data_IF_099505345548
#
_entry.id   IF_099505345548
#
_cell.length_a   1.000
_cell.length_b   1.000
_cell.length_c   1.000
_cell.angle_alpha   90.00
_cell.angle_beta   90.00
_cell.angle_gamma   90.00
#
_symmetry.space_group_name_H-M   'P 1'
#
loop_
_entity.id
_entity.type
_entity.pdbx_description
1 polymer ?
#
# COMPACT_ATOMS: atom_id res chain seq x y z
N UNK A 1 2.38 -13.78 4.42
CA UNK A 1 1.67 -12.51 4.76
C UNK A 1 0.61 -12.66 5.74
N UNK A 2 0.13 -11.54 6.08
CA UNK A 2 -0.99 -10.82 6.52
C UNK A 2 -1.52 -10.07 6.15
N UNK A 3 -3.64 -9.85 6.65
CA UNK A 3 -3.71 -8.87 6.44
C UNK A 3 -4.83 -8.46 7.42
N UNK A 4 -5.20 -7.31 7.65
CA UNK A 4 -6.17 -7.34 8.88
C UNK A 4 -6.37 -6.00 9.58
N UNK A 5 -7.26 -5.91 10.40
CA UNK A 5 -7.58 -4.70 11.50
C UNK A 5 -6.24 -5.19 12.52
N UNK A 6 -5.86 -3.20 13.13
CA UNK A 6 -4.73 -3.71 13.74
C UNK A 6 -5.20 -2.69 14.64
N UNK A 7 -4.78 -2.51 16.26
CA UNK A 7 -5.39 -1.56 17.33
C UNK A 7 -4.44 -1.12 17.93
N UNK A 8 -4.28 0.29 18.44
CA UNK A 8 -3.25 1.08 19.52
C UNK A 8 -4.01 2.01 20.09
N UNK A 9 -3.91 2.32 21.38
CA UNK A 9 -3.62 3.42 22.27
C UNK A 9 -3.02 4.30 22.08
N UNK A 10 -3.22 5.32 21.43
CA UNK A 10 -2.62 6.88 20.91
C UNK A 10 -3.61 7.41 20.56
N UNK A 11 -3.15 8.68 20.67
CA UNK A 11 -4.06 9.80 20.49
C UNK A 11 -3.99 9.57 18.81
N UNK A 12 -5.77 9.89 18.56
CA UNK A 12 -5.89 9.86 16.80
C UNK A 12 -5.50 10.95 16.07
N UNK A 13 -5.15 10.89 14.87
CA UNK A 13 -4.70 12.76 14.23
C UNK A 13 -4.79 12.03 12.78
N UNK A 14 -4.81 13.06 11.80
CA UNK A 14 -4.81 12.36 10.26
C UNK A 14 -3.77 11.29 9.66
N UNK A 15 -3.83 10.65 9.52
CA UNK A 15 -3.03 8.87 9.23
C UNK A 15 -2.82 8.57 10.14
N UNK A 16 -3.33 8.79 11.48
CA UNK A 16 -3.06 7.62 12.79
C UNK A 16 -4.35 7.51 13.67
N UNK A 17 -4.68 6.12 13.26
CA UNK A 17 -5.95 6.26 14.05
C UNK A 17 -5.73 4.88 14.59
N UNK A 18 -6.72 4.98 15.89
CA UNK A 18 -6.97 3.89 17.13
C UNK A 18 -6.88 2.46 16.91
N UNK A 19 -8.01 1.87 15.38
CA UNK A 19 -8.64 0.92 14.62
C UNK A 19 -7.66 1.11 13.08
N UNK A 20 -7.19 0.53 13.00
CA UNK A 20 -6.62 0.58 11.10
C UNK A 20 -6.39 -0.29 11.05
N UNK A 21 -6.33 -0.27 9.23
CA UNK A 21 -5.90 -2.05 9.02
C UNK A 21 -4.03 -1.80 8.16
N UNK A 22 -3.63 -3.09 8.03
CA UNK A 22 -2.45 -3.41 8.07
C UNK A 22 -2.12 -4.43 7.02
N UNK A 23 -1.51 -4.50 6.16
CA UNK A 23 -0.88 -5.57 5.23
C UNK A 23 0.77 -5.68 5.47
N UNK A 24 1.62 -6.79 5.59
CA UNK A 24 2.75 -7.12 5.37
C UNK A 24 2.97 -8.58 5.18
N UNK A 25 4.22 -8.62 5.67
CA UNK A 25 4.68 -9.78 4.95
C UNK A 25 5.87 -10.27 6.25
N UNK A 26 6.50 -11.04 6.51
CA UNK A 26 7.55 -11.68 6.98
C UNK A 26 7.78 -12.88 6.53
N UNK A 27 9.58 -12.78 6.63
CA UNK A 27 10.22 -13.48 6.16
C UNK A 27 11.24 -14.51 6.49
N UNK A 28 10.95 -15.50 7.44
CA UNK A 28 11.42 -16.61 8.62
C UNK A 28 12.26 -17.20 8.03
N UNK A 29 13.19 -17.51 8.20
CA UNK A 29 14.53 -18.43 8.53
C UNK A 29 15.73 -17.55 7.60
N UNK A 30 15.76 -17.02 6.82
CA UNK A 30 17.23 -16.61 6.19
C UNK A 30 17.92 -15.98 6.56
N UNK A 31 19.46 -15.47 7.10
CA UNK A 31 19.77 -14.87 7.69
C UNK A 31 20.96 -13.64 6.53
N UNK A 32 20.53 -14.03 5.76
CA UNK A 32 21.59 -13.17 4.43
C UNK A 32 21.05 -11.92 3.98
N UNK A 33 21.41 -10.61 3.49
CA UNK A 33 21.04 -9.57 3.23
C UNK A 33 20.56 -9.70 2.32
N UNK A 34 20.97 -10.37 1.68
CA UNK A 34 19.71 -10.71 0.73
C UNK A 34 18.22 -10.97 0.52
N UNK A 35 17.71 -11.62 1.57
CA UNK A 35 16.64 -11.81 1.88
C UNK A 35 16.03 -10.39 2.54
N UNK A 36 16.99 -9.54 3.46
CA UNK A 36 16.46 -8.19 3.68
C UNK A 36 15.92 -7.33 2.18
N UNK A 37 16.88 -7.58 1.19
CA UNK A 37 16.68 -6.60 -0.15
C UNK A 37 15.61 -7.22 -0.77
N UNK A 38 14.94 -8.85 -0.89
CA UNK A 38 14.15 -9.17 -1.32
C UNK A 38 12.67 -8.79 -1.12
N UNK A 39 12.69 -8.33 0.67
CA UNK A 39 11.64 -8.00 1.51
C UNK A 39 11.43 -6.36 1.08
N UNK A 40 12.45 -6.04 1.00
CA UNK A 40 12.48 -4.53 0.71
C UNK A 40 11.97 -4.15 -0.56
N UNK A 41 12.43 -5.20 -2.04
CA UNK A 41 12.30 -5.40 -3.34
C UNK A 41 10.44 -5.18 -3.53
N UNK A 42 9.46 -6.48 -2.88
CA UNK A 42 8.96 -6.62 -2.79
C UNK A 42 7.62 -5.29 -2.14
N UNK A 43 7.84 -5.12 -0.96
CA UNK A 43 7.66 -3.31 -0.69
C UNK A 43 7.80 -2.41 -2.04
N UNK A 44 8.63 -1.96 -2.22
CA UNK A 44 8.92 -1.29 -3.56
C UNK A 44 7.98 -1.98 -4.81
N UNK A 45 7.69 -3.18 -4.85
CA UNK A 45 6.47 -3.38 -6.41
C UNK A 45 5.26 -3.29 -5.50
N UNK A 46 4.64 -3.49 -4.23
CA UNK A 46 3.56 -3.23 -4.35
C UNK A 46 3.30 -1.44 -4.12
N UNK A 47 4.37 -0.94 -3.81
CA UNK A 47 3.78 0.66 -3.84
C UNK A 47 3.97 0.69 -5.39
N UNK A 48 4.77 0.42 -6.36
CA UNK A 48 4.49 0.39 -8.03
C UNK A 48 3.46 0.17 -8.32
N UNK A 49 3.07 -1.16 -8.38
CA UNK A 49 1.85 -1.64 -8.76
C UNK A 49 0.40 -0.77 -7.94
N UNK A 50 0.38 0.10 -7.44
CA UNK A 50 -0.22 0.93 -6.48
C UNK A 50 -0.37 2.40 -7.00
N UNK A 51 0.78 2.96 -7.98
CA UNK A 51 1.39 3.64 -8.81
C UNK A 51 1.70 5.01 -7.57
N UNK A 52 1.65 4.68 -6.29
CA UNK A 52 2.53 5.53 -5.21
C UNK A 52 4.12 5.76 -4.83
N UNK A 53 4.80 4.69 -5.66
CA UNK A 53 6.10 4.63 -5.29
C UNK A 53 7.05 5.91 -5.95
N UNK A 54 6.37 6.67 -6.68
CA UNK A 54 7.15 8.06 -7.55
C UNK A 54 7.02 8.88 -6.41
N UNK A 55 6.32 8.66 -5.05
CA UNK A 55 6.13 9.63 -4.16
C UNK A 55 6.66 9.43 -2.95
N UNK A 56 7.61 8.56 -3.14
CA UNK A 56 8.06 7.47 -1.82
C UNK A 56 9.43 7.58 -2.04
N UNK A 57 10.08 7.84 -0.58
CA UNK A 57 11.42 7.83 -0.53
C UNK A 57 11.69 6.66 0.17
N UNK A 58 12.80 5.61 -0.29
CA UNK A 58 13.25 4.51 0.76
C UNK A 58 14.20 5.17 1.63
N UNK A 59 13.97 4.71 2.67
CA UNK A 59 15.22 5.39 4.02
C UNK A 59 16.01 3.46 4.34
N UNK A 60 16.92 3.73 4.53
CA UNK A 60 17.47 2.78 4.98
C UNK A 60 18.58 2.61 6.09
N UNK A 61 18.83 2.26 7.03
CA UNK A 61 19.95 2.19 8.00
C UNK A 61 20.15 1.02 8.61
N UNK A 62 21.39 0.80 8.85
CA UNK A 62 21.94 -0.65 9.87
C UNK A 62 22.20 -0.22 11.17
N UNK A 63 20.96 -1.19 11.96
CA UNK A 63 21.10 -1.33 13.52
C UNK A 63 22.51 -2.27 13.85
N UNK A 64 22.88 -2.34 12.82
CA UNK A 64 24.13 -3.99 13.39
C UNK A 64 23.39 -5.08 14.29
N UNK A 65 24.29 -5.74 14.87
CA UNK A 65 23.75 -6.84 15.38
C UNK A 65 24.06 -6.38 16.90
N UNK A 66 24.10 -7.47 18.07
CA UNK A 66 24.30 -6.76 19.22
C UNK A 66 25.42 -6.70 20.00
N UNK A 67 26.81 -6.61 19.61
CA UNK A 67 27.95 -6.03 19.53
C UNK A 67 28.27 -4.96 19.43
N UNK A 68 28.10 -4.30 17.55
CA UNK A 68 27.66 -2.88 17.49
C UNK A 68 26.62 -2.02 18.14
N UNK A 69 25.60 -2.65 18.16
CA UNK A 69 24.78 -1.48 19.04
C UNK A 69 24.98 -1.36 20.53
N UNK A 70 25.53 -2.42 21.20
CA UNK A 70 26.62 -2.11 22.39
C UNK A 70 27.24 -1.06 22.74
N UNK A 71 28.59 -1.27 21.90
CA UNK A 71 29.60 -0.52 21.19
C UNK A 71 29.20 1.18 21.19
N UNK A 72 28.04 0.76 20.18
CA UNK A 72 27.67 2.49 19.57
C UNK A 72 26.56 3.16 20.37
N UNK A 73 25.86 2.21 21.45
CA UNK A 73 24.88 2.76 23.36
C UNK A 73 26.22 3.13 23.94
N UNK A 74 27.13 2.23 24.15
CA UNK A 74 28.00 3.19 24.83
C UNK A 74 28.71 4.50 25.00
N UNK A 75 29.14 4.48 23.25
CA UNK A 75 29.13 6.02 22.44
C UNK A 75 28.28 6.88 22.79
N UNK A 76 27.07 6.53 22.37
CA UNK A 76 25.82 7.68 22.43
C UNK A 76 25.75 7.87 23.81
N UNK A 77 25.54 6.92 25.04
CA UNK A 77 25.39 7.65 26.45
C UNK A 77 26.01 8.30 26.88
N UNK A 78 27.55 8.38 26.60
CA UNK A 78 29.01 8.94 26.82
C UNK A 78 28.61 10.57 26.14
N UNK A 79 28.36 10.28 25.14
CA UNK A 79 27.98 11.71 24.47
C UNK A 79 26.72 12.40 25.32
N UNK A 80 25.69 11.84 25.18
CA UNK A 80 24.57 12.02 25.61
C UNK A 80 24.61 13.30 27.32
N UNK A 81 25.25 12.19 28.15
CA UNK A 81 25.62 12.39 29.47
C UNK A 81 26.63 13.69 29.66
N UNK A 82 27.68 13.91 28.71
CA UNK A 82 28.20 15.19 28.59
C UNK A 82 27.24 16.90 28.34
N UNK A 83 26.12 16.12 27.62
CA UNK A 83 24.80 17.47 27.58
C UNK A 83 23.54 17.38 27.95
N UNK A 84 23.70 16.46 29.30
CA UNK A 84 22.98 16.56 29.79
C UNK A 84 22.14 17.48 30.65
N UNK A 85 22.85 18.96 30.56
CA UNK A 85 22.38 19.82 31.13
C UNK A 85 21.46 20.45 29.83
N UNK A 86 21.60 20.23 29.03
CA UNK A 86 20.71 21.11 27.62
C UNK A 86 19.47 19.96 26.67
N UNK A 87 19.56 18.97 27.37
CA UNK A 87 18.73 17.79 27.06
C UNK A 87 17.40 18.26 27.40
N UNK A 88 16.09 17.78 26.74
CA UNK A 88 14.94 17.90 27.16
C UNK A 88 14.37 17.04 28.49
N UNK A 89 13.53 17.34 29.24
CA UNK A 89 13.16 16.19 30.36
C UNK A 89 12.66 15.20 29.58
N UNK A 90 12.26 14.87 28.48
CA UNK A 90 11.42 13.64 28.11
C UNK A 90 12.92 12.81 27.80
N UNK A 91 13.55 13.79 26.99
CA UNK A 91 15.30 12.64 26.38
C UNK A 91 15.98 12.76 27.86
N UNK A 92 15.99 13.43 28.96
CA UNK A 92 16.70 13.20 30.64
C UNK A 92 16.29 11.81 30.77
N UNK A 93 14.85 11.73 31.14
CA UNK A 93 14.10 10.43 31.19
C UNK A 93 14.67 9.09 30.27
N UNK A 94 14.69 9.52 29.10
CA UNK A 94 15.10 8.29 28.09
C UNK A 94 16.59 7.86 28.42
N UNK A 95 17.44 9.02 28.47
CA UNK A 95 18.82 8.67 28.67
C UNK A 95 19.01 7.39 29.67
N UNK A 96 17.90 7.55 31.04
CA UNK A 96 18.30 6.54 31.84
C UNK A 96 17.51 5.02 31.81
N UNK A 97 16.61 5.13 30.45
CA UNK A 97 15.71 4.33 30.28
C UNK A 97 16.01 3.64 28.77
N UNK A 98 16.14 4.26 27.72
CA UNK A 98 16.35 3.62 26.57
C UNK A 98 16.44 4.77 25.79
N UNK A 99 18.04 4.93 25.39
CA UNK A 99 18.75 6.21 24.97
C UNK A 99 18.96 6.20 23.28
N UNK A 100 18.80 5.37 22.75
CA UNK A 100 18.56 4.81 21.23
C UNK A 100 17.54 5.72 21.15
N UNK A 101 16.30 5.76 21.77
CA UNK A 101 14.94 6.79 21.10
C UNK A 101 15.28 8.19 21.94
N UNK A 102 16.42 8.77 22.29
CA UNK A 102 16.35 10.18 21.92
C UNK A 102 16.70 10.60 20.98
N UNK A 103 17.24 9.92 20.00
CA UNK A 103 17.43 9.78 18.34
C UNK A 103 16.59 10.32 18.14
N UNK A 104 15.14 9.50 18.35
CA UNK A 104 13.66 9.86 17.67
C UNK A 104 13.30 11.29 18.23
N UNK A 105 13.66 12.17 18.84
CA UNK A 105 13.39 13.23 19.24
C UNK A 105 12.85 14.53 18.23
N UNK A 106 11.97 14.76 18.74
CA UNK A 106 11.24 15.98 17.73
C UNK A 106 11.27 17.45 18.33
N UNK A 107 11.97 17.53 19.80
CA UNK A 107 12.58 18.54 20.13
C UNK A 107 13.91 19.16 19.56
N UNK A 108 13.58 20.74 19.35
CA UNK A 108 14.27 21.41 18.57
C UNK A 108 16.19 21.66 19.49
N UNK A 109 15.93 21.36 20.63
CA UNK A 109 17.52 21.77 21.51
C UNK A 109 18.16 20.14 21.40
N UNK A 110 16.76 18.94 21.91
CA UNK A 110 17.60 17.67 21.18
C UNK A 110 18.10 17.65 20.01
N UNK A 111 17.01 17.91 18.93
CA UNK A 111 17.98 17.89 17.58
C UNK A 111 18.80 18.69 16.96
N UNK A 112 19.49 19.50 17.81
CA UNK A 112 20.68 20.22 17.65
C UNK A 112 21.91 19.64 18.13
N UNK A 113 21.84 19.10 19.62
CA UNK A 113 22.88 18.08 20.14
C UNK A 113 22.79 16.95 19.26
N UNK A 114 21.89 16.10 18.80
CA UNK A 114 22.35 14.71 17.78
C UNK A 114 22.45 15.34 16.43
N UNK A 115 22.64 16.40 15.95
CA UNK A 115 23.56 16.68 15.13
C UNK A 115 24.81 16.51 15.41
N UNK A 116 25.91 16.35 16.13
CA UNK A 116 27.08 15.84 16.44
C UNK A 116 27.58 14.39 17.31
N UNK A 117 25.72 13.79 17.23
CA UNK A 117 26.00 12.93 17.97
C UNK A 117 27.19 11.76 17.31
N UNK A 118 27.33 10.76 17.67
CA UNK A 118 28.12 9.82 17.39
C UNK A 118 27.40 8.62 16.33
N UNK A 119 27.29 8.46 15.59
CA UNK A 119 26.41 7.57 13.94
C UNK A 119 27.02 6.04 14.70
N UNK A 120 25.87 5.48 14.12
CA UNK A 120 26.17 3.93 14.17
C UNK A 120 27.01 3.29 13.41
N UNK A 121 26.92 4.02 12.32
CA UNK A 121 27.51 3.37 11.19
C UNK A 121 29.19 3.12 11.55
N UNK A 122 29.62 4.18 12.44
CA UNK A 122 31.08 4.27 13.00
C UNK A 122 31.11 2.95 13.84
N UNK A 123 30.21 2.38 14.70
CA UNK A 123 29.95 0.99 15.37
C UNK A 123 29.88 -0.18 14.77
N UNK A 124 30.05 -0.38 13.80
CA UNK A 124 29.53 -1.28 13.13
C UNK A 124 30.58 -2.83 13.45
N UNK A 125 30.49 -3.71 13.11
CA UNK A 125 31.71 -4.87 13.02
C UNK A 125 31.71 -4.83 11.61
N UNK A 126 32.10 -6.21 11.23
CA UNK A 126 32.65 -6.39 9.92
C UNK A 126 31.83 -7.30 9.41
N UNK A 127 31.07 -7.79 10.31
CA UNK A 127 29.61 -8.62 9.99
C UNK A 127 28.60 -7.90 9.44
N UNK A 128 28.67 -6.91 10.38
CA UNK A 128 27.54 -5.99 10.21
C UNK A 128 27.23 -4.83 9.02
N UNK A 129 28.90 -4.84 8.54
CA UNK A 129 29.00 -4.06 7.94
C UNK A 129 28.62 -4.54 6.14
N UNK A 130 29.26 -6.43 6.45
CA UNK A 130 29.21 -6.79 5.24
C UNK A 130 28.00 -7.45 4.93
N UNK A 131 27.08 -7.55 5.89
CA UNK A 131 25.43 -7.61 5.84
C UNK A 131 24.76 -6.63 5.12
N UNK A 132 25.13 -5.36 5.42
CA UNK A 132 24.90 -4.01 5.37
C UNK A 132 25.06 -3.67 3.26
N UNK A 133 26.36 -4.13 2.78
CA UNK A 133 26.91 -4.36 1.95
C UNK A 133 26.21 -5.08 1.13
N UNK A 134 25.82 -6.23 1.50
CA UNK A 134 24.72 -7.29 0.63
C UNK A 134 23.41 -6.98 0.24
N UNK A 135 23.16 -6.34 1.31
CA UNK A 135 21.20 -5.54 1.09
C UNK A 135 21.58 -4.17 0.09
N UNK A 136 22.32 -3.23 0.01
CA UNK A 136 22.77 -1.70 -0.75
C UNK A 136 23.26 -2.39 -1.62
N UNK A 137 23.85 -3.65 -2.14
CA UNK A 137 24.42 -3.78 -3.41
C UNK A 137 23.25 -4.54 -3.85
N UNK A 138 22.64 -5.60 -3.81
CA UNK A 138 21.68 -5.77 -3.99
C UNK A 138 19.98 -5.09 -4.57
N UNK A 139 19.68 -3.91 -3.77
CA UNK A 139 18.75 -2.82 -3.89
C UNK A 139 19.13 -2.16 -5.34
N UNK A 140 20.53 -1.50 -4.98
CA UNK A 140 21.74 -1.34 -6.65
C UNK A 140 21.44 -1.58 -7.76
N UNK A 141 21.46 -3.42 -7.76
CA UNK A 141 21.53 -3.83 -8.78
C UNK A 141 20.01 -4.32 -9.09
N UNK A 142 18.94 -3.92 -8.47
CA UNK A 142 17.73 -4.26 -9.08
C UNK A 142 17.17 -2.54 -9.24
N UNK A 143 18.20 -1.31 -9.40
CA UNK A 143 17.96 0.09 -9.56
C UNK A 143 16.68 0.32 -8.23
N UNK A 144 16.56 -0.30 -7.27
CA UNK A 144 16.16 0.15 -6.56
C UNK A 144 16.26 1.32 -5.83
N UNK A 145 16.31 2.79 -5.92
CA UNK A 145 16.77 3.98 -5.21
C UNK A 145 16.44 3.93 -3.84
N UNK A 146 18.04 4.60 -2.95
CA UNK A 146 17.22 4.38 -1.57
C UNK A 146 18.64 5.37 -0.85
N UNK A 147 18.48 5.72 0.44
CA UNK A 147 18.64 6.85 0.76
C UNK A 147 19.15 6.39 2.08
N UNK A 148 20.58 6.48 2.60
CA UNK A 148 20.92 6.23 3.93
C UNK A 148 20.65 7.66 5.01
N UNK A 149 20.19 6.78 6.16
CA UNK A 149 19.33 7.64 7.23
C UNK A 149 19.67 7.49 8.40
N UNK A 150 21.20 7.70 8.88
CA UNK A 150 21.87 7.54 10.14
C UNK A 150 20.75 7.70 11.66
N UNK A 151 20.16 8.29 11.36
CA UNK A 151 18.71 8.28 12.34
C UNK A 151 17.37 7.55 12.31
N UNK A 152 17.35 6.76 11.23
CA UNK A 152 16.48 6.34 11.21
C UNK A 152 16.88 4.50 12.30
N UNK A 153 15.94 4.46 13.70
CA UNK A 153 16.08 4.08 14.35
C UNK A 153 14.35 2.91 14.29
N UNK A 154 14.10 2.08 15.35
CA UNK A 154 12.81 1.30 15.10
C UNK A 154 12.47 1.45 16.82
N UNK A 155 10.43 1.58 16.48
CA UNK A 155 10.02 2.01 18.03
C UNK A 155 10.35 0.58 19.00
N UNK A 156 11.05 -0.15 18.85
CA UNK A 156 11.27 -1.57 19.32
C UNK A 156 12.37 -1.85 19.16
N UNK A 157 12.75 -2.50 20.53
CA UNK A 157 14.34 -3.17 20.60
C UNK A 157 14.96 -4.35 20.25
N UNK A 158 13.54 -5.14 19.53
CA UNK A 158 14.18 -6.20 18.89
C UNK A 158 14.83 -6.55 17.70
N UNK A 159 14.93 -5.04 17.07
CA UNK A 159 15.24 -4.66 15.49
C UNK A 159 17.06 -5.23 15.60
N UNK A 160 17.23 -5.62 14.63
CA UNK A 160 19.07 -5.42 14.22
C UNK A 160 19.49 -5.21 12.68
N UNK A 161 20.15 -5.10 12.54
CA UNK A 161 21.16 -5.03 11.36
C UNK A 161 20.10 -3.80 10.31
N UNK A 162 19.29 -4.65 9.27
CA UNK A 162 18.56 -3.65 8.72
C UNK A 162 17.16 -2.92 9.03
N UNK A 163 16.74 -1.49 8.81
CA UNK A 163 16.09 -0.94 9.26
C UNK A 163 15.44 -0.09 8.10
N UNK A 164 14.40 -0.05 7.85
CA UNK A 164 14.18 0.75 6.46
C UNK A 164 12.54 0.95 6.37
N UNK A 165 12.45 2.13 5.80
CA UNK A 165 11.42 2.86 5.84
C UNK A 165 11.01 3.62 4.36
N UNK A 166 9.95 3.02 3.87
CA UNK A 166 9.49 3.88 2.42
C UNK A 166 8.30 5.62 3.37
N UNK A 167 8.98 6.37 2.81
CA UNK A 167 8.39 7.85 3.38
C UNK A 167 8.11 8.76 2.18
N UNK A 168 6.68 9.57 2.62
CA UNK A 168 6.34 10.24 1.99
C UNK A 168 6.15 11.83 2.18
N UNK A 169 6.19 12.84 1.47
CA UNK A 169 6.04 14.29 1.94
C UNK A 169 4.72 14.26 1.88
N UNK A 170 3.60 13.78 1.47
CA UNK A 170 2.19 14.08 1.06
C UNK A 170 1.33 13.57 2.12
N UNK A 171 1.93 13.24 3.30
CA UNK A 171 1.02 12.69 4.10
C UNK A 171 1.46 13.78 5.74
N UNK A 172 2.56 14.83 5.29
CA UNK A 172 3.14 16.12 6.28
C UNK A 172 3.69 14.51 7.43
N UNK A 173 3.29 14.84 8.48
CA UNK A 173 3.97 14.41 9.53
C UNK A 173 3.73 12.81 10.44
N UNK A 174 2.62 12.22 9.48
CA UNK A 174 2.68 10.59 9.21
C UNK A 174 3.15 10.30 7.82
N UNK A 175 4.38 10.62 7.45
CA UNK A 175 4.98 10.42 6.13
C UNK A 175 5.43 9.12 5.81
N UNK A 176 5.49 7.69 6.79
CA UNK A 176 5.83 6.87 6.56
C UNK A 176 5.07 5.69 6.53
N UNK A 177 5.17 5.58 5.15
CA UNK A 177 3.62 4.37 4.85
C UNK A 177 3.95 2.87 5.06
N UNK A 178 5.48 2.91 4.70
CA UNK A 178 5.39 0.93 4.84
C UNK A 178 7.01 1.03 5.36
N UNK A 179 6.67 0.16 6.55
CA UNK A 179 8.42 0.12 7.79
C UNK A 179 8.65 -1.23 8.04
N UNK A 180 9.82 -1.57 8.01
CA UNK A 180 10.05 -2.75 8.08
C UNK A 180 11.77 -2.91 8.77
N UNK A 181 12.32 -3.70 9.01
CA UNK A 181 13.65 -4.44 8.87
C UNK A 181 13.71 -5.93 10.01
N UNK A 182 14.64 -6.36 10.20
CA UNK A 182 15.44 -7.59 10.66
C UNK A 182 15.19 -7.85 12.15
N UNK A 183 15.19 -8.78 12.62
CA UNK A 183 14.52 -9.23 13.94
C UNK A 183 14.77 -10.39 14.68
N UNK A 184 16.13 -10.51 14.14
CA UNK A 184 16.60 -12.40 14.79
C UNK A 184 16.51 -12.78 15.98
N UNK A 185 15.87 -12.01 16.73
CA UNK A 185 16.32 -12.56 18.24
C UNK A 185 14.67 -12.01 18.82
N UNK A 186 14.40 -11.75 18.33
CA UNK A 186 12.54 -11.83 18.30
C UNK A 186 11.52 -13.36 19.00
N UNK A 187 12.40 -14.57 18.09
CA UNK A 187 11.81 -15.46 18.49
C UNK A 187 11.80 -15.74 20.02
N UNK A 188 13.81 -15.92 20.22
CA UNK A 188 14.05 -16.31 21.55
C UNK A 188 13.48 -15.27 22.75
N UNK A 189 13.50 -13.84 22.39
CA UNK A 189 12.58 -13.05 23.10
C UNK A 189 11.08 -13.98 23.80
N UNK A 190 10.11 -14.29 22.70
CA UNK A 190 9.07 -14.80 23.32
C UNK A 190 9.19 -16.37 23.42
N UNK A 191 10.37 -16.85 23.56
CA UNK A 191 10.30 -18.25 24.68
C UNK A 191 10.82 -19.21 22.93
N UNK A 192 10.66 -18.85 22.51
CA UNK A 192 10.98 -19.70 20.77
C UNK A 192 12.20 -20.44 20.79
N UNK A 193 12.71 -21.11 19.41
CA UNK A 193 14.06 -21.43 18.61
C UNK A 193 14.01 -19.97 18.18
N UNK A 194 15.64 -19.80 18.01
CA UNK A 194 16.59 -18.92 17.17
C UNK A 194 16.15 -19.17 15.45
N UNK A 195 15.17 -17.80 15.80
CA UNK A 195 14.78 -18.38 13.95
C UNK A 195 15.22 -16.37 13.71
N UNK A 196 16.09 -16.54 12.30
CA UNK A 196 15.89 -15.27 11.88
C UNK A 196 14.68 -14.95 11.19
N UNK A 197 14.96 -12.96 11.21
CA UNK A 197 13.40 -12.53 10.70
C UNK A 197 14.14 -11.11 10.34
N UNK A 198 12.82 -10.87 8.94
CA UNK A 198 13.15 -9.76 8.10
C UNK A 198 11.60 -9.60 7.58
N UNK A 199 10.85 -8.14 7.68
CA UNK A 199 9.02 -8.10 7.22
C UNK A 199 9.05 -6.47 7.50
N UNK A 200 8.11 -6.32 6.84
CA UNK A 200 7.11 -4.95 6.68
C UNK A 200 6.06 -4.80 7.12
N UNK A 201 5.23 -3.84 7.31
CA UNK A 201 4.20 -3.97 7.71
C UNK A 201 3.78 -2.30 6.98
N UNK A 202 2.21 -2.53 6.31
CA UNK A 202 2.40 -1.01 5.69
C UNK A 202 0.54 -0.75 5.83
N UNK A 203 0.65 0.23 6.53
CA UNK A 203 -0.87 1.10 6.61
C UNK A 203 -1.97 1.31 5.77
N UNK A 204 -2.76 0.40 5.39
CA UNK A 204 -3.76 -0.03 4.26
C UNK A 204 -4.24 1.60 4.11
N UNK A 205 -5.23 2.41 4.99
CA UNK A 205 -5.26 3.78 5.07
C UNK A 205 -4.59 5.07 4.51
N UNK A 206 -3.57 4.89 4.69
CA UNK A 206 -1.79 5.69 4.52
C UNK A 206 -1.89 5.44 3.03
N UNK A 207 -1.90 3.92 2.30
CA UNK A 207 -1.91 4.29 1.29
C UNK A 207 -2.95 4.52 0.16
N UNK A 208 -4.38 4.63 0.80
CA UNK A 208 -5.45 4.93 0.38
C UNK A 208 -5.40 6.58 0.18
N UNK A 209 -5.19 7.05 1.27
CA UNK A 209 -5.12 8.48 1.25
C UNK A 209 -3.81 8.76 0.43
N UNK A 210 -2.92 8.12 -0.15
CA UNK A 210 -1.96 8.96 -1.30
C UNK A 210 -2.46 8.29 -2.59
N UNK A 211 -3.69 7.34 -2.89
CA UNK A 211 -4.09 6.97 -4.19
C UNK A 211 -4.97 8.38 -4.47
N UNK A 212 -5.67 8.89 -3.21
CA UNK A 212 -6.75 9.61 -3.53
C UNK A 212 -8.08 9.22 -3.93
N UNK A 213 -8.78 10.05 -4.70
CA UNK A 213 -10.03 9.28 -4.64
C UNK A 213 -9.80 8.57 -6.13
N UNK A 214 -10.50 7.58 -5.82
CA UNK A 214 -10.27 6.41 -7.28
C UNK A 214 -11.44 6.14 -7.66
N UNK A 215 -12.11 6.34 -9.25
CA UNK A 215 -12.96 5.90 -9.33
C UNK A 215 -13.95 4.96 -9.27
N UNK A 216 -14.63 4.89 -8.69
CA UNK A 216 -15.62 3.36 -8.35
C UNK A 216 -16.01 2.99 -10.03
N UNK A 217 -15.14 2.01 -9.85
CA UNK A 217 -15.29 1.25 -11.30
C UNK A 217 -17.04 0.96 -12.15
N UNK A 218 -17.21 1.92 -12.54
CA UNK A 218 -18.97 1.42 -12.92
C UNK A 218 -18.70 0.35 -13.77
N UNK A 219 -20.35 -0.29 -13.18
CA UNK A 219 -20.19 -0.97 -14.49
C UNK A 219 -20.39 -0.50 -15.63
N UNK A 220 -19.99 -1.32 -16.70
CA UNK A 220 -19.83 -0.98 -18.15
C UNK A 220 -21.12 -1.24 -19.20
N UNK A 221 -21.72 -1.99 -18.64
CA UNK A 221 -22.79 -2.27 -19.02
C UNK A 221 -24.71 -2.36 -17.95
N UNK A 222 -25.39 -2.00 -18.23
CA UNK A 222 -26.62 -2.30 -17.88
C UNK A 222 -27.74 -2.98 -18.75
N UNK A 223 -28.43 -4.12 -18.25
CA UNK A 223 -28.83 -5.19 -19.14
C UNK A 223 -30.42 -4.78 -18.61
N UNK A 224 -31.61 -4.05 -19.78
CA UNK A 224 -32.79 -3.67 -18.84
C UNK A 224 -34.02 -4.13 -19.79
N UNK A 225 -34.94 -4.97 -19.12
CA UNK A 225 -35.84 -4.99 -19.78
C UNK A 225 -36.95 -4.18 -20.22
N UNK A 226 -37.41 -4.17 -21.62
CA UNK A 226 -38.25 -3.34 -21.90
C UNK A 226 -39.82 -3.97 -20.91
N UNK A 227 -40.19 -5.22 -20.84
CA UNK A 227 -41.35 -5.65 -20.43
C UNK A 227 -41.02 -6.75 -19.43
N UNK A 228 -42.21 -7.08 -18.23
CA UNK A 228 -41.82 -7.43 -16.89
C UNK A 228 -41.72 -9.25 -17.43
N UNK A 229 -42.18 -9.68 -18.85
CA UNK A 229 -42.03 -11.34 -18.86
C UNK A 229 -40.46 -11.65 -19.33
N UNK A 230 -40.00 -10.44 -19.69
CA UNK A 230 -37.98 -10.56 -20.26
C UNK A 230 -37.63 -10.97 -18.61
N UNK A 231 -38.09 -10.38 -18.08
CA UNK A 231 -36.90 -10.18 -16.88
C UNK A 231 -35.89 -11.33 -16.65
N UNK A 232 -36.81 -12.53 -16.64
CA UNK A 232 -35.81 -13.54 -17.00
C UNK A 232 -34.88 -13.77 -17.39
N UNK A 233 -35.01 -13.32 -19.00
CA UNK A 233 -33.98 -13.74 -19.84
C UNK A 233 -32.95 -12.91 -20.05
N UNK A 234 -33.27 -11.38 -18.87
CA UNK A 234 -32.44 -10.13 -18.83
C UNK A 234 -31.88 -10.57 -17.57
N UNK A 235 -31.79 -11.17 -16.50
CA UNK A 235 -31.33 -11.99 -16.01
C UNK A 235 -29.75 -12.94 -16.25
N UNK A 236 -30.41 -14.20 -16.92
CA UNK A 236 -29.64 -15.15 -17.46
C UNK A 236 -28.47 -13.64 -18.35
N UNK A 237 -28.88 -13.04 -19.00
CA UNK A 237 -28.07 -12.52 -20.46
C UNK A 237 -26.95 -11.65 -19.36
N UNK A 238 -27.37 -10.76 -18.48
CA UNK A 238 -26.49 -10.84 -17.12
C UNK A 238 -25.88 -11.39 -16.42
N UNK A 239 -26.21 -12.67 -15.82
CA UNK A 239 -25.17 -13.54 -15.56
C UNK A 239 -24.25 -14.44 -16.72
N UNK A 240 -24.66 -14.30 -17.76
CA UNK A 240 -23.61 -14.80 -19.05
C UNK A 240 -22.46 -13.97 -18.99
N UNK A 241 -22.75 -12.34 -19.10
CA UNK A 241 -21.88 -11.84 -19.63
C UNK A 241 -21.18 -11.28 -18.03
N UNK A 242 -21.34 -11.37 -16.84
CA UNK A 242 -20.78 -11.55 -15.54
C UNK A 242 -19.82 -12.46 -15.50
N UNK A 243 -20.28 -14.17 -15.77
CA UNK A 243 -19.37 -15.15 -15.96
C UNK A 243 -18.22 -14.78 -16.75
N UNK A 244 -18.10 -14.05 -17.82
CA UNK A 244 -16.69 -13.61 -18.99
C UNK A 244 -16.35 -12.30 -18.21
N UNK A 245 -16.35 -12.03 -17.08
CA UNK A 245 -15.85 -10.72 -16.54
C UNK A 245 -16.31 -9.42 -16.56
N UNK A 246 -17.22 -9.05 -16.83
CA UNK A 246 -17.99 -7.91 -17.75
C UNK A 246 -18.65 -7.42 -16.28
N UNK A 247 -18.64 -6.20 -16.18
CA UNK A 247 -19.38 -5.55 -14.82
C UNK A 247 -20.62 -5.18 -15.53
N UNK A 248 -21.43 -5.78 -14.80
CA UNK A 248 -23.42 -5.54 -15.48
C UNK A 248 -24.11 -5.15 -14.07
N UNK A 249 -25.11 -4.05 -14.78
CA UNK A 249 -25.66 -3.81 -13.67
C UNK A 249 -27.09 -4.74 -14.34
N UNK A 250 -28.05 -4.70 -13.47
CA UNK A 250 -29.63 -5.23 -14.02
C UNK A 250 -30.82 -4.49 -13.25
N UNK A 251 -31.15 -3.17 -13.83
CA UNK A 251 -31.68 -2.21 -12.54
C UNK A 251 -33.28 -2.73 -13.03
N UNK A 252 -33.53 -3.04 -11.79
CA UNK A 252 -35.26 -3.66 -11.72
C UNK A 252 -36.07 -2.46 -11.36
N UNK A 253 -37.16 -2.58 -11.71
CA UNK A 253 -38.30 -1.52 -11.22
C UNK A 253 -38.68 -0.36 -12.08
N UNK A 254 -39.79 0.29 -12.46
CA UNK A 254 -39.55 2.05 -13.11
C UNK A 254 -39.67 1.68 -14.75
N UNK A 255 -40.49 2.67 -15.48
CA UNK A 255 -40.05 2.32 -16.66
C UNK A 255 -38.97 2.71 -17.37
N UNK A 256 -38.66 2.05 -18.73
CA UNK A 256 -36.69 2.31 -19.42
C UNK A 256 -36.68 3.91 -18.94
N UNK A 257 -37.11 4.95 -19.68
CA UNK A 257 -36.59 6.28 -19.42
C UNK A 257 -36.11 6.75 -18.42
N UNK A 258 -36.59 5.94 -17.15
CA UNK A 258 -36.05 6.08 -16.15
C UNK A 258 -34.50 5.75 -15.60
N UNK A 259 -34.83 3.73 -16.30
CA UNK A 259 -33.69 3.17 -16.14
C UNK A 259 -32.27 3.73 -16.93
N UNK A 260 -32.65 3.91 -17.95
CA UNK A 260 -31.52 4.56 -19.00
C UNK A 260 -31.11 5.83 -18.33
N UNK A 261 -31.88 6.82 -17.88
CA UNK A 261 -31.18 7.99 -16.92
C UNK A 261 -30.21 7.71 -15.74
N UNK A 262 -30.70 6.83 -15.36
CA UNK A 262 -30.04 6.15 -13.90
C UNK A 262 -28.13 5.42 -14.40
N UNK A 263 -28.72 4.61 -15.55
CA UNK A 263 -27.26 4.43 -16.34
C UNK A 263 -26.43 5.54 -16.69
N UNK A 264 -26.97 6.40 -17.19
CA UNK A 264 -26.34 7.16 -17.73
C UNK A 264 -25.44 7.98 -16.50
N UNK A 265 -25.87 8.47 -15.61
CA UNK A 265 -25.70 9.19 -14.63
C UNK A 265 -24.77 8.47 -13.69
N UNK A 266 -24.64 6.83 -13.88
CA UNK A 266 -23.64 5.78 -13.17
C UNK A 266 -22.23 6.19 -14.34
N UNK A 267 -22.20 6.50 -14.94
CA UNK A 267 -21.03 6.29 -15.95
C UNK A 267 -21.45 4.97 -17.08
N UNK A 268 -22.57 4.47 -17.34
CA UNK A 268 -22.51 3.59 -18.11
C UNK A 268 -22.99 3.78 -19.18
N UNK A 269 -21.93 3.11 -20.01
CA UNK A 269 -21.86 2.86 -21.20
C UNK A 269 -22.21 2.45 -21.99
N UNK A 270 -22.58 1.65 -22.28
CA UNK A 270 -23.43 0.27 -22.70
C UNK A 270 -24.58 -0.13 -22.17
N UNK A 271 -25.88 0.06 -22.47
CA UNK A 271 -27.47 -0.32 -22.41
C UNK A 271 -27.78 -1.59 -23.30
N UNK A 272 -28.31 -2.53 -22.76
CA UNK A 272 -28.39 -3.87 -23.69
C UNK A 272 -29.83 -3.73 -23.18
N UNK A 273 -30.60 -3.94 -24.26
CA UNK A 273 -32.61 -3.75 -23.90
C UNK A 273 -32.90 -4.55 -25.04
N UNK A 274 -33.93 -6.06 -23.87
CA UNK A 274 -34.55 -6.62 -24.45
C UNK A 274 -36.44 -6.54 -23.96
N UNK A 275 -36.98 -6.48 -25.39
CA UNK A 275 -37.88 -6.54 -25.51
C UNK A 275 -38.66 -8.46 -25.58
N UNK A 276 -39.99 -8.25 -25.13
CA UNK A 276 -40.57 -9.31 -25.97
C UNK A 276 -40.29 -9.94 -27.38
N UNK A 277 -40.43 -9.18 -28.60
CA UNK A 277 -39.83 -9.63 -29.73
C UNK A 277 -38.55 -9.94 -30.08
N UNK A 278 -37.04 -9.19 -29.32
CA UNK A 278 -36.35 -9.44 -29.61
C UNK A 278 -35.81 -11.04 -28.98
N UNK A 279 -36.73 -11.11 -27.38
CA UNK A 279 -36.51 -12.23 -26.91
C UNK A 279 -36.84 -13.49 -27.73
N UNK A 280 -37.88 -13.37 -29.01
CA UNK A 280 -38.62 -14.54 -29.42
C UNK A 280 -37.54 -14.80 -30.49
N UNK A 281 -36.92 -13.47 -31.34
CA UNK A 281 -36.11 -13.55 -31.83
C UNK A 281 -34.90 -13.83 -32.07
N UNK A 282 -34.57 -14.24 -30.42
CA UNK A 282 -33.00 -14.49 -30.54
C UNK A 282 -31.84 -13.15 -30.30
N UNK A 283 -32.56 -12.14 -30.73
CA UNK A 283 -31.96 -11.08 -30.73
C UNK A 283 -31.73 -9.71 -29.30
N UNK A 284 -30.81 -8.83 -29.22
CA UNK A 284 -30.98 -8.09 -27.77
C UNK A 284 -30.86 -6.21 -29.41
N UNK A 285 -31.35 -5.05 -28.16
CA UNK A 285 -30.54 -3.72 -28.67
C UNK A 285 -29.38 -3.89 -27.89
N UNK A 286 -28.38 -3.37 -28.57
CA UNK A 286 -27.47 -2.93 -27.93
C UNK A 286 -27.41 -0.91 -28.09
N UNK A 287 -27.11 -0.31 -26.69
CA UNK A 287 -27.12 1.09 -27.31
C UNK A 287 -25.88 1.56 -26.77
N UNK A 288 -25.08 2.30 -27.40
CA UNK A 288 -23.77 3.22 -26.76
C UNK A 288 -24.41 4.27 -25.99
N UNK A 289 -24.25 4.73 -24.85
CA UNK A 289 -25.05 6.12 -24.19
C UNK A 289 -23.97 6.69 -24.57
N UNK A 290 -22.86 7.14 -24.85
CA UNK A 290 -21.99 8.18 -25.17
C UNK A 290 -21.97 8.21 -26.83
N UNK A 291 -21.80 7.36 -27.48
CA UNK A 291 -21.97 7.83 -28.83
C UNK A 291 -23.16 7.89 -29.55
N UNK A 292 -24.13 7.63 -28.76
CA UNK A 292 -25.68 7.22 -28.95
C UNK A 292 -26.01 6.17 -30.77
N UNK A 293 -24.89 5.64 -30.56
CA UNK A 293 -25.70 4.14 -31.56
C UNK A 293 -25.83 3.45 -30.95
N UNK A 294 -26.95 2.70 -31.86
CA UNK A 294 -27.75 1.61 -31.15
C UNK A 294 -27.96 0.54 -32.07
N UNK A 295 -27.76 -0.52 -31.79
CA UNK A 295 -27.41 -1.83 -32.96
C UNK A 295 -28.44 -2.98 -32.40
N UNK A 296 -29.03 -3.64 -33.26
CA UNK A 296 -29.18 -4.92 -33.18
C UNK A 296 -28.34 -6.33 -33.32
N UNK A 297 -28.29 -6.62 -32.24
CA UNK A 297 -27.28 -8.27 -32.38
C UNK A 297 -27.70 -9.66 -31.72
N UNK A 298 -27.20 -10.77 -31.84
CA UNK A 298 -27.90 -11.95 -31.61
C UNK A 298 -27.04 -12.52 -30.54
N UNK A 299 -27.99 -12.50 -29.59
CA UNK A 299 -27.92 -12.92 -27.95
C UNK A 299 -26.52 -13.94 -27.93
N UNK A 300 -26.55 -14.35 -28.69
CA UNK A 300 -25.18 -15.46 -28.91
C UNK A 300 -23.73 -14.04 -28.75
N UNK A 301 -24.22 -12.97 -29.72
CA UNK A 301 -22.63 -12.55 -30.47
C UNK A 301 -22.41 -11.46 -29.10
N UNK A 302 -23.66 -11.16 -27.88
CA UNK A 302 -23.71 -10.15 -27.22
C UNK A 302 -22.56 -9.66 -26.60
N UNK A 303 -21.49 -10.57 -25.90
CA UNK A 303 -20.56 -10.33 -25.16
C UNK A 303 -19.36 -9.78 -26.27
N UNK A 304 -19.29 -9.95 -27.25
CA UNK A 304 -18.24 -9.57 -28.34
C UNK A 304 -18.76 -8.20 -28.91
N UNK A 305 -20.30 -8.07 -29.50
CA UNK A 305 -20.52 -6.69 -29.54
C UNK A 305 -20.46 -5.52 -28.53
N UNK A 306 -20.67 -6.28 -26.90
CA UNK A 306 -20.09 -5.33 -26.52
C UNK A 306 -18.39 -4.79 -26.21
N UNK A 307 -17.98 -5.91 -26.02
CA UNK A 307 -16.08 -6.26 -26.24
C UNK A 307 -15.85 -5.24 -27.34
N UNK A 308 -16.41 -4.82 -28.70
CA UNK A 308 -15.92 -4.15 -29.50
C UNK A 308 -16.48 -2.16 -29.69
N UNK A 309 -17.81 -2.44 -28.49
CA UNK A 309 -18.08 -1.14 -28.58
C UNK A 309 -17.49 -0.62 -27.58
N UNK A 310 -17.26 -0.98 -26.30
CA UNK A 310 -16.31 -0.79 -25.08
C UNK A 310 -14.90 -0.22 -25.60
N UNK A 311 -14.36 -1.10 -26.73
CA UNK A 311 -13.14 -0.73 -27.80
C UNK A 311 -12.98 0.57 -28.34
N UNK A 312 -14.38 0.93 -28.71
CA UNK A 312 -13.83 2.56 -29.12
C UNK A 312 -13.74 3.41 -28.82
N UNK A 313 -13.08 4.41 -29.00
CA UNK A 313 -12.36 5.57 -28.55
C UNK A 313 -13.75 6.41 -28.44
N UNK A 314 -14.65 7.19 -27.68
CA UNK A 314 -15.66 8.48 -27.84
C UNK A 314 -14.89 9.29 -29.20
N UNK A 315 -15.36 9.30 -29.94
CA UNK A 315 -15.06 10.35 -30.72
C UNK A 315 -15.08 11.64 -30.50
N UNK A 316 -13.82 12.38 -30.45
CA UNK A 316 -13.74 13.51 -30.22
C UNK A 316 -14.43 14.57 -28.67
N UNK A 317 -13.66 14.12 -27.28
CA UNK A 317 -13.37 15.29 -26.89
C UNK A 317 -11.70 15.62 -26.76
N UNK A 318 -11.59 16.95 -28.01
CA UNK A 318 -10.66 18.03 -27.79
C UNK A 318 -11.23 18.91 -26.45
N UNK A 319 -10.64 19.58 -25.69
CA UNK A 319 -11.10 20.34 -24.68
C UNK A 319 -10.14 20.37 -23.41
#
# INVERSE_FOLDING_TARGET
>A
FYAGPMFRYERPQKGRMRQFHQIGIEYLGPRDGIADAEIIGCGARVLDDLGVLGSCRLHLNSLGDAASRQAYRAALVGFLESHAGDLSEDSKARLKTNPLRILDSKDQGDRAILADAPRLDAHLNDDSRAHFAAVTGALDAAGISWNFDPLLVRGLDYYCHTAFEFITDALGAQGTVLGGGRYDGLSEMLGGPPVAGVGWAAGVERLAMLLGDVDAAAPHVAVMPMDGDVEATCFALAETLRSQGIAVDLPTGGAIGKRMKKADRAGIRVAVILGSDEAAAGTVQIRDLRGGTQDEVAQTDLATAIGAMLARQPDGVEG
#
